data_IF_542483631322
#
_entry.id   IF_542483631322
#
_cell.length_a   1.000
_cell.length_b   1.000
_cell.length_c   1.000
_cell.angle_alpha   90.00
_cell.angle_beta   90.00
_cell.angle_gamma   90.00
#
_symmetry.space_group_name_H-M   'P 1'
#
loop_
_entity.id
_entity.type
_entity.pdbx_description
1 polymer ?
#
# COMPACT_ATOMS: atom_id res chain seq x y z
N UNK A 1 46.64 -7.79 5.29
CA UNK A 1 46.46 -6.43 5.55
C UNK A 1 46.00 -5.85 4.85
N UNK A 2 44.68 -5.66 5.50
CA UNK A 2 43.39 -4.52 4.40
C UNK A 2 44.06 -2.69 4.53
N UNK A 3 43.71 -2.35 3.30
CA UNK A 3 44.52 -1.93 2.60
C UNK A 3 43.46 0.12 3.35
N UNK A 4 43.93 0.07 4.13
CA UNK A 4 43.31 1.35 4.87
C UNK A 4 43.57 2.84 4.14
N UNK A 5 44.64 2.81 3.31
CA UNK A 5 44.71 3.88 2.61
C UNK A 5 44.07 3.99 1.26
N UNK A 6 43.73 2.93 1.30
CA UNK A 6 42.49 2.83 -0.07
C UNK A 6 41.06 3.14 0.11
N UNK A 7 40.56 2.83 1.01
CA UNK A 7 39.40 3.30 1.66
C UNK A 7 39.40 4.69 2.18
N UNK A 8 40.42 5.06 2.55
CA UNK A 8 40.67 6.62 2.96
C UNK A 8 40.41 7.32 1.48
N UNK A 9 41.50 6.74 0.26
CA UNK A 9 41.33 7.89 -1.34
C UNK A 9 39.87 7.57 -1.62
N UNK A 10 39.30 6.48 -1.22
CA UNK A 10 37.98 6.38 -1.92
C UNK A 10 37.08 7.08 -1.38
N UNK A 11 37.07 7.28 -0.17
CA UNK A 11 36.05 8.21 0.51
C UNK A 11 36.40 9.80 0.30
N UNK A 12 37.69 10.00 0.43
CA UNK A 12 38.12 11.48 -0.06
C UNK A 12 37.85 11.65 -1.29
N UNK A 13 37.55 11.11 -2.42
CA UNK A 13 37.40 10.80 -3.81
C UNK A 13 35.81 11.33 -4.06
N UNK A 14 34.67 10.40 -2.93
CA UNK A 14 33.55 10.04 -3.12
C UNK A 14 32.95 12.06 -2.17
N UNK A 15 33.95 12.78 -1.59
CA UNK A 15 33.67 13.91 -0.80
C UNK A 15 33.90 14.94 -2.11
N UNK A 16 34.88 14.88 -2.69
CA UNK A 16 35.27 15.50 -3.96
C UNK A 16 34.48 15.54 -5.45
N UNK A 17 33.45 14.43 -5.73
CA UNK A 17 32.59 14.69 -6.74
C UNK A 17 31.21 14.55 -6.48
N UNK A 18 31.04 14.68 -5.13
CA UNK A 18 29.34 15.51 -4.88
C UNK A 18 29.15 16.81 -5.38
N UNK A 19 28.09 17.19 -5.76
CA UNK A 19 27.67 18.28 -5.75
C UNK A 19 27.21 18.72 -4.66
N UNK A 20 27.80 19.65 -3.76
CA UNK A 20 27.45 20.48 -2.91
C UNK A 20 25.36 20.16 -2.64
N UNK A 21 24.99 19.83 -1.56
CA UNK A 21 23.53 19.76 -1.61
C UNK A 21 23.02 21.80 -1.56
N UNK A 22 22.20 21.31 -2.45
CA UNK A 22 22.11 23.17 -2.88
C UNK A 22 21.88 23.76 -2.00
N UNK A 23 22.69 25.19 -2.09
CA UNK A 23 22.55 26.35 -1.03
C UNK A 23 21.42 26.42 -0.04
N UNK A 24 21.38 26.46 0.83
CA UNK A 24 20.11 26.16 2.17
C UNK A 24 19.52 25.11 2.36
N UNK A 25 19.87 23.45 1.49
CA UNK A 25 19.06 22.90 1.95
C UNK A 25 18.95 22.70 3.37
N UNK A 26 20.43 22.38 3.98
CA UNK A 26 20.39 22.32 5.44
C UNK A 26 19.22 23.28 6.28
N UNK A 27 19.44 24.34 5.69
CA UNK A 27 18.51 25.82 6.70
C UNK A 27 17.10 25.63 6.16
N UNK A 28 16.68 25.25 5.36
CA UNK A 28 15.22 24.17 4.81
C UNK A 28 14.65 22.84 5.91
N UNK A 29 15.51 22.17 5.80
CA UNK A 29 15.37 21.00 6.75
C UNK A 29 15.17 21.93 8.08
N UNK A 30 15.91 22.56 8.54
CA UNK A 30 16.04 22.79 9.60
C UNK A 30 15.34 23.94 9.74
N UNK A 31 14.46 24.65 9.23
CA UNK A 31 13.62 25.99 9.18
C UNK A 31 12.26 25.15 9.61
N UNK A 32 11.85 24.11 8.44
CA UNK A 32 11.11 22.91 9.09
C UNK A 32 10.90 22.01 10.14
N UNK A 33 11.86 21.90 10.66
CA UNK A 33 12.33 20.92 11.83
C UNK A 33 12.00 22.20 13.29
N UNK A 34 12.42 23.45 13.20
CA UNK A 34 12.40 24.49 14.05
C UNK A 34 10.87 24.51 14.21
N UNK A 35 9.87 24.37 13.61
CA UNK A 35 8.07 24.62 13.62
C UNK A 35 7.77 23.04 14.67
N UNK A 36 8.43 22.22 14.57
CA UNK A 36 8.07 20.63 14.92
C UNK A 36 8.29 20.49 16.43
N UNK A 37 7.17 20.80 17.40
CA UNK A 37 7.36 20.25 18.84
C UNK A 37 7.46 18.67 18.80
N UNK A 38 8.03 18.01 19.52
CA UNK A 38 7.31 16.17 19.96
C UNK A 38 6.12 16.20 20.34
N UNK A 39 5.34 15.43 19.99
CA UNK A 39 4.21 15.45 20.61
C UNK A 39 4.51 14.83 22.41
N UNK A 40 3.83 15.46 23.26
CA UNK A 40 4.07 15.50 24.12
C UNK A 40 3.10 14.02 24.56
N UNK A 41 3.48 12.53 24.85
CA UNK A 41 2.82 11.83 25.62
C UNK A 41 2.74 11.98 26.73
N UNK A 42 1.60 11.79 27.39
CA UNK A 42 0.88 11.87 28.57
C UNK A 42 0.98 10.91 28.92
N UNK A 43 1.85 10.28 30.11
CA UNK A 43 1.88 8.88 31.06
C UNK A 43 1.32 8.12 31.65
N UNK A 44 0.29 7.02 30.74
CA UNK A 44 -1.03 6.53 31.28
C UNK A 44 -0.15 4.97 31.58
N UNK A 45 -0.16 4.70 32.99
CA UNK A 45 -0.36 3.47 33.36
C UNK A 45 -0.02 1.81 33.36
N UNK A 46 1.59 2.17 33.08
CA UNK A 46 2.43 1.13 33.13
C UNK A 46 3.08 0.60 34.74
N UNK A 47 2.88 2.06 34.98
CA UNK A 47 3.46 1.67 37.10
C UNK A 47 3.40 0.56 37.78
N UNK A 48 2.12 -0.28 37.48
CA UNK A 48 1.28 -1.21 38.11
C UNK A 48 1.49 -2.75 37.69
N UNK A 49 2.25 -3.02 36.77
CA UNK A 49 2.44 -4.11 35.85
C UNK A 49 3.84 -4.57 36.48
N UNK A 50 4.97 -3.61 37.23
CA UNK A 50 6.19 -3.73 37.57
C UNK A 50 5.87 -4.34 38.92
N UNK A 51 5.15 -4.10 39.55
CA UNK A 51 5.10 -4.97 41.00
C UNK A 51 4.99 -6.15 41.47
N UNK A 52 4.10 -7.24 40.33
CA UNK A 52 3.53 -8.19 39.96
C UNK A 52 4.91 -9.32 40.23
N UNK A 53 5.38 -8.74 38.93
CA UNK A 53 6.73 -9.49 38.11
C UNK A 53 7.97 -9.23 39.15
N UNK A 54 8.21 -8.55 40.18
CA UNK A 54 9.13 -8.68 41.58
C UNK A 54 8.85 -9.77 42.52
N UNK A 55 7.52 -9.89 42.48
CA UNK A 55 7.16 -10.72 43.29
C UNK A 55 7.58 -12.31 42.61
N UNK A 56 7.73 -12.94 41.32
CA UNK A 56 7.29 -13.97 41.07
C UNK A 56 9.11 -14.57 41.01
N UNK A 57 10.11 -13.97 40.62
CA UNK A 57 11.40 -13.97 40.49
C UNK A 57 12.01 -14.48 41.46
N UNK A 58 11.18 -14.15 43.28
CA UNK A 58 11.78 -14.53 44.58
C UNK A 58 12.07 -16.10 45.34
N UNK A 59 11.50 -17.23 44.02
CA UNK A 59 10.91 -18.26 44.37
C UNK A 59 11.53 -19.32 43.62
N UNK A 60 12.64 -19.17 42.66
CA UNK A 60 13.44 -20.03 41.84
C UNK A 60 13.27 -21.11 41.27
N UNK A 61 13.80 -20.70 39.72
CA UNK A 61 14.00 -22.16 38.86
C UNK A 61 12.62 -22.46 38.02
N UNK A 62 12.64 -21.16 36.85
CA UNK A 62 11.94 -21.66 35.15
C UNK A 62 13.11 -21.29 34.71
N UNK A 63 13.58 -22.21 33.67
CA UNK A 63 15.06 -21.30 32.55
C UNK A 63 13.97 -20.84 31.28
N UNK A 64 13.86 -19.56 31.80
CA UNK A 64 13.04 -18.87 31.03
C UNK A 64 14.24 -19.10 29.30
N UNK A 65 13.39 -19.85 28.17
CA UNK A 65 13.92 -20.17 27.21
C UNK A 65 14.52 -18.66 26.53
N UNK A 66 15.95 -18.12 26.11
CA UNK A 66 16.41 -17.14 25.73
C UNK A 66 16.26 -17.94 24.35
N UNK A 67 15.21 -16.99 23.70
CA UNK A 67 15.15 -16.99 22.42
C UNK A 67 16.02 -16.31 21.47
N UNK A 68 16.58 -16.68 20.94
CA UNK A 68 17.96 -15.63 19.75
C UNK A 68 17.38 -14.22 20.09
N UNK A 69 18.05 -13.46 20.62
CA UNK A 69 17.44 -11.94 21.05
C UNK A 69 17.59 -11.28 19.67
N UNK A 70 16.15 -10.53 19.60
CA UNK A 70 15.95 -10.35 18.22
C UNK A 70 17.02 -9.34 17.56
N UNK A 71 17.42 -9.07 16.36
CA UNK A 71 18.46 -8.92 15.62
C UNK A 71 17.60 -7.18 15.55
N UNK A 72 18.53 -6.56 15.40
CA UNK A 72 18.45 -5.15 14.76
C UNK A 72 17.49 -4.92 14.04
N UNK A 73 17.34 -5.51 12.83
CA UNK A 73 16.16 -5.77 12.09
C UNK A 73 14.98 -5.98 12.67
N UNK A 74 14.55 -6.78 13.41
CA UNK A 74 13.68 -7.31 13.83
C UNK A 74 12.86 -6.17 15.07
N UNK A 75 13.95 -5.45 16.06
CA UNK A 75 13.31 -4.55 17.16
C UNK A 75 13.02 -3.43 16.07
N UNK A 76 13.97 -2.76 15.19
CA UNK A 76 13.38 -2.02 13.93
C UNK A 76 11.90 -2.01 13.31
N UNK A 77 11.57 -3.73 13.05
CA UNK A 77 10.04 -3.97 13.01
C UNK A 77 9.11 -3.47 13.66
N UNK A 78 9.73 -4.17 14.98
CA UNK A 78 8.39 -3.55 15.62
C UNK A 78 8.21 -2.64 16.16
N UNK A 79 9.42 -1.62 16.31
CA UNK A 79 9.19 0.17 16.82
C UNK A 79 8.21 0.62 15.13
N UNK A 80 8.15 0.12 14.02
CA UNK A 80 7.69 0.80 13.11
C UNK A 80 6.14 0.31 13.33
N UNK A 81 5.59 -0.59 13.70
CA UNK A 81 4.45 -1.21 13.94
C UNK A 81 3.88 -0.23 15.49
N UNK A 82 4.33 -0.05 16.24
CA UNK A 82 4.20 1.13 17.27
C UNK A 82 4.00 2.71 17.06
N UNK A 83 4.56 2.39 16.11
CA UNK A 83 4.94 4.40 15.80
C UNK A 83 3.60 4.96 15.66
N UNK A 84 3.29 5.87 15.48
CA UNK A 84 1.87 6.38 15.09
C UNK A 84 2.11 7.18 13.65
N UNK A 85 3.49 7.56 13.56
CA UNK A 85 3.03 8.47 12.27
C UNK A 85 4.91 8.18 11.87
N UNK A 86 5.11 8.26 10.24
CA UNK A 86 5.93 7.76 9.83
C UNK A 86 6.51 9.21 8.59
N UNK A 87 7.64 10.08 8.44
CA UNK A 87 7.73 10.42 7.82
C UNK A 87 8.88 10.68 6.86
N UNK A 88 9.42 10.67 5.49
CA UNK A 88 10.40 9.76 4.76
C UNK A 88 10.94 10.93 3.62
N UNK A 89 11.82 11.27 3.23
CA UNK A 89 12.58 11.65 2.23
C UNK A 89 13.17 11.60 2.24
N UNK A 90 13.75 12.11 0.47
CA UNK A 90 14.78 11.18 0.27
C UNK A 90 15.01 11.51 -1.80
N UNK A 91 16.50 11.11 -2.30
CA UNK A 91 16.33 10.94 -3.50
C UNK A 91 16.45 9.42 -3.93
N UNK A 92 16.26 9.56 -5.06
CA UNK A 92 16.19 8.24 -6.17
C UNK A 92 16.97 8.62 -7.50
N UNK A 93 17.59 7.92 -7.66
CA UNK A 93 18.62 7.85 -9.48
C UNK A 93 17.75 6.41 -10.45
N UNK A 94 17.03 6.87 -11.57
CA UNK A 94 16.66 5.89 -12.34
C UNK A 94 17.57 5.26 -13.37
N UNK A 95 17.51 4.21 -13.90
CA UNK A 95 18.54 3.72 -14.43
C UNK A 95 18.40 4.20 -15.69
N UNK A 96 17.67 5.51 -16.34
CA UNK A 96 17.92 6.24 -17.08
C UNK A 96 18.86 7.69 -16.85
N UNK A 97 18.84 7.31 -15.25
CA UNK A 97 19.72 8.68 -15.17
C UNK A 97 19.18 9.85 -14.39
N UNK A 98 18.04 9.76 -14.79
CA UNK A 98 16.99 10.69 -14.34
C UNK A 98 17.12 10.58 -12.47
N UNK A 99 17.26 11.67 -11.47
CA UNK A 99 17.18 11.79 -10.38
C UNK A 99 15.81 12.78 -10.11
N UNK A 100 15.06 12.31 -9.39
CA UNK A 100 14.03 12.59 -8.65
C UNK A 100 14.00 12.73 -6.61
N UNK A 101 13.30 13.67 -6.50
CA UNK A 101 13.33 14.10 -4.76
C UNK A 101 12.07 13.49 -4.78
N UNK A 102 11.65 12.67 -3.47
CA UNK A 102 11.00 12.50 -3.12
C UNK A 102 9.86 12.51 -1.31
N UNK A 103 8.95 12.37 -0.73
CA UNK A 103 8.40 12.57 0.41
C UNK A 103 7.55 11.74 0.22
N UNK A 104 7.59 11.19 1.65
CA UNK A 104 6.37 10.26 2.07
C UNK A 104 5.71 10.60 3.67
N UNK A 105 4.30 10.28 3.92
CA UNK A 105 4.02 11.19 4.88
C UNK A 105 3.09 9.82 5.37
N UNK A 106 2.32 9.06 6.70
CA UNK A 106 2.28 7.52 6.83
C UNK A 106 1.70 7.72 8.39
N UNK A 107 0.58 7.36 8.60
CA UNK A 107 -0.07 7.12 10.28
C UNK A 107 -1.09 6.11 9.95
N UNK A 108 -1.21 6.25 11.53
CA UNK A 108 -1.66 4.74 12.16
C UNK A 108 -3.65 4.86 11.55
N UNK A 109 -3.89 5.89 11.38
CA UNK A 109 -5.20 6.65 11.03
C UNK A 109 -5.58 5.97 9.37
N UNK A 110 -4.99 5.14 8.83
CA UNK A 110 -4.48 5.36 7.36
C UNK A 110 -4.42 5.82 6.25
N UNK A 111 -3.77 7.38 6.53
CA UNK A 111 -3.35 8.25 6.06
C UNK A 111 -2.43 7.99 5.24
N UNK A 112 -2.16 8.58 4.07
CA UNK A 112 -0.76 7.84 3.44
C UNK A 112 -0.52 9.19 2.34
N UNK A 113 0.85 9.56 2.25
CA UNK A 113 1.00 10.56 1.29
C UNK A 113 2.02 10.31 0.78
N UNK A 114 2.41 10.13 -0.86
CA UNK A 114 3.75 10.29 -1.30
C UNK A 114 4.16 10.86 -2.50
N UNK A 115 4.97 12.00 -2.93
CA UNK A 115 5.00 12.64 -3.93
C UNK A 115 6.79 12.45 -4.23
N UNK A 116 6.68 12.56 -5.28
CA UNK A 116 7.66 12.66 -6.31
C UNK A 116 7.96 14.14 -7.35
N UNK A 117 9.26 14.35 -6.52
CA UNK A 117 9.54 15.80 -7.26
C UNK A 117 10.42 15.98 -8.28
N UNK A 118 10.57 16.34 -9.39
CA UNK A 118 11.59 16.46 -10.61
C UNK A 118 11.84 18.38 -10.53
N UNK A 119 13.15 18.81 -10.25
CA UNK A 119 13.56 20.38 -10.30
C UNK A 119 12.30 20.95 -9.41
N UNK A 120 12.29 19.81 -8.21
CA UNK A 120 11.19 20.80 -7.46
C UNK A 120 9.99 21.19 -7.73
N UNK A 121 8.92 20.35 -8.96
CA UNK A 121 7.59 20.13 -9.18
C UNK A 121 6.86 19.05 -8.89
N UNK A 122 6.29 18.87 -8.10
CA UNK A 122 5.44 17.31 -8.37
C UNK A 122 5.28 16.83 -9.64
N UNK A 123 6.05 15.62 -9.74
CA UNK A 123 5.47 14.71 -10.99
C UNK A 123 4.36 13.32 -11.03
N UNK A 124 4.88 13.35 -9.69
CA UNK A 124 3.63 12.18 -8.73
C UNK A 124 3.38 12.50 -7.59
N UNK A 125 1.85 12.49 -7.55
CA UNK A 125 1.61 12.68 -6.06
C UNK A 125 0.34 11.25 -5.82
N UNK A 126 0.21 10.53 -4.62
CA UNK A 126 -0.72 9.80 -4.19
C UNK A 126 -0.95 10.12 -3.03
N UNK A 127 -2.47 10.51 -2.37
CA UNK A 127 -3.01 10.89 -1.04
C UNK A 127 -3.84 9.64 -0.92
N UNK A 128 -3.79 9.08 -0.09
CA UNK A 128 -4.87 8.06 0.78
C UNK A 128 -5.37 9.10 1.89
N UNK A 129 -6.38 8.94 1.81
CA UNK A 129 -7.32 9.52 3.32
C UNK A 129 -8.68 8.73 3.53
N UNK A 130 -8.56 8.00 4.77
CA UNK A 130 -9.74 7.11 4.80
C UNK A 130 -10.26 6.84 3.19
N UNK A 131 -11.45 6.53 2.80
CA UNK A 131 -11.81 5.99 1.36
C UNK A 131 -10.94 6.68 0.38
N UNK A 132 -10.74 7.91 0.30
CA UNK A 132 -10.01 8.68 -0.54
C UNK A 132 -8.93 8.30 -1.11
N UNK A 133 -8.62 8.06 -2.71
CA UNK A 133 -7.49 7.69 -2.79
C UNK A 133 -7.55 8.53 -4.06
N UNK A 134 -6.34 9.93 -4.08
CA UNK A 134 -6.12 10.84 -5.26
C UNK A 134 -5.35 10.80 -5.44
N UNK A 135 -4.51 10.71 -6.96
CA UNK A 135 -3.51 10.29 -7.94
C UNK A 135 -3.65 11.15 -8.80
N UNK A 136 -1.99 11.58 -8.66
CA UNK A 136 -1.83 12.88 -9.40
C UNK A 136 -0.36 12.09 -10.48
N UNK A 137 0.23 12.77 -11.91
CA UNK A 137 0.93 11.62 -12.70
C UNK A 137 0.97 12.77 -13.93
N UNK A 138 2.13 13.33 -14.04
CA UNK A 138 3.01 13.88 -15.18
C UNK A 138 3.14 13.15 -16.20
N UNK A 139 2.23 12.86 -17.40
CA UNK A 139 3.11 11.90 -18.82
C UNK A 139 4.50 11.83 -19.22
N UNK A 140 4.64 11.40 -19.94
CA UNK A 140 5.81 11.45 -20.77
C UNK A 140 5.80 12.33 -21.64
N UNK A 141 4.98 12.56 -22.20
CA UNK A 141 4.31 13.87 -23.47
C UNK A 141 4.19 15.02 -22.45
N UNK A 142 4.15 15.48 -21.46
CA UNK A 142 3.98 16.31 -20.16
C UNK A 142 2.22 16.74 -20.05
N UNK A 143 1.51 15.89 -20.57
CA UNK A 143 0.34 15.81 -20.01
C UNK A 143 -0.02 15.59 -18.39
N UNK A 144 -0.82 16.32 -17.68
CA UNK A 144 -1.08 16.24 -16.44
C UNK A 144 -2.36 15.45 -16.14
N UNK A 145 -2.48 14.45 -15.90
CA UNK A 145 -4.00 13.79 -15.21
C UNK A 145 -4.00 13.96 -13.65
N UNK A 146 -5.01 14.03 -13.14
CA UNK A 146 -5.30 13.00 -12.02
C UNK A 146 -6.71 12.55 -12.10
N UNK A 147 -6.29 11.84 -11.04
CA UNK A 147 -8.10 11.04 -10.78
C UNK A 147 -8.21 10.90 -9.44
N UNK A 148 -9.56 10.79 -9.06
CA UNK A 148 -9.46 10.76 -7.31
C UNK A 148 -10.52 8.89 -7.80
N UNK A 149 -10.10 8.25 -6.70
CA UNK A 149 -11.48 6.92 -6.37
C UNK A 149 -11.71 6.85 -4.80
N UNK A 150 -13.11 5.87 -4.61
CA UNK A 150 -13.44 6.30 -3.36
C UNK A 150 -13.16 4.59 -3.39
N UNK A 151 -12.08 4.26 -2.23
CA UNK A 151 -12.28 2.82 -2.14
C UNK A 151 -13.09 2.53 -0.61
N UNK A 152 -14.28 1.84 -0.55
CA UNK A 152 -14.92 1.72 0.45
C UNK A 152 -14.35 0.70 1.79
N UNK A 153 -12.55 0.11 1.75
CA UNK A 153 -12.02 -0.46 2.58
C UNK A 153 -10.94 0.35 3.28
N UNK A 154 -11.86 1.50 3.87
CA UNK A 154 -10.78 2.38 5.04
C UNK A 154 -10.37 1.72 6.20
N UNK A 155 -9.15 1.57 6.02
CA UNK A 155 -8.39 0.71 6.93
C UNK A 155 -8.43 -0.86 7.29
N UNK A 156 -8.80 -1.43 6.17
CA UNK A 156 -8.86 -2.92 5.68
C UNK A 156 -8.35 -3.58 4.92
N UNK A 157 -7.20 -4.12 4.73
CA UNK A 157 -6.30 -5.46 4.20
C UNK A 157 -7.71 -6.18 2.89
N UNK A 158 -7.15 -6.18 1.67
CA UNK A 158 -7.73 -7.38 0.69
C UNK A 158 -7.33 -7.26 -0.76
N UNK A 159 -7.09 -6.19 -0.82
CA UNK A 159 -6.24 -6.33 -2.61
C UNK A 159 -4.76 -5.88 -2.65
N UNK A 160 -4.50 -4.88 -2.17
CA UNK A 160 -3.04 -4.46 -1.79
C UNK A 160 -2.75 -3.63 -0.02
N UNK A 161 -1.98 -3.96 0.34
CA UNK A 161 -1.63 -3.31 1.78
C UNK A 161 -1.55 -1.71 1.31
N UNK A 162 -2.63 -1.55 2.37
CA UNK A 162 -1.67 0.15 2.66
C UNK A 162 -0.52 0.10 2.73
N UNK A 163 0.59 1.28 2.69
CA UNK A 163 1.38 0.91 3.38
C UNK A 163 1.75 1.36 4.37
N UNK A 164 1.36 0.04 5.61
CA UNK A 164 1.77 -0.30 6.78
C UNK A 164 2.96 0.70 7.31
N UNK A 165 3.34 1.32 8.70
CA UNK A 165 4.32 1.73 8.75
C UNK A 165 5.71 0.85 8.66
N UNK A 166 5.61 -0.47 8.88
CA UNK A 166 6.48 -1.14 8.44
C UNK A 166 7.13 -1.32 7.03
N UNK A 167 5.87 -0.79 5.71
CA UNK A 167 6.03 -0.33 4.42
C UNK A 167 7.73 0.51 4.31
N UNK A 168 8.45 1.16 5.26
CA UNK A 168 9.12 2.04 5.55
C UNK A 168 10.74 0.53 5.33
N UNK A 169 10.13 -0.31 5.87
CA UNK A 169 10.87 -1.44 5.93
C UNK A 169 10.69 -3.03 4.59
N UNK A 170 9.70 -2.14 4.22
CA UNK A 170 9.12 -3.66 2.91
C UNK A 170 9.61 -4.15 2.46
N UNK A 171 11.14 -3.70 1.94
CA UNK A 171 11.86 -4.41 1.46
C UNK A 171 13.15 -5.60 1.82
N UNK A 172 12.40 -5.91 2.95
CA UNK A 172 13.21 -7.30 3.99
C UNK A 172 11.63 -8.38 3.79
N UNK A 173 10.58 -7.93 4.04
CA UNK A 173 9.42 -8.67 4.69
C UNK A 173 8.94 -8.98 3.74
N UNK A 174 8.54 -7.86 2.73
CA UNK A 174 7.68 -8.07 1.35
C UNK A 174 8.57 -8.89 0.38
N UNK A 175 9.88 -8.74 0.28
CA UNK A 175 10.99 -9.64 -0.44
C UNK A 175 10.92 -11.15 0.06
N UNK A 176 11.29 -11.14 1.05
CA UNK A 176 11.00 -12.57 1.42
C UNK A 176 9.63 -13.04 1.64
N UNK A 177 8.85 -12.52 1.59
CA UNK A 177 7.28 -13.11 1.85
C UNK A 177 6.81 -13.03 0.48
N UNK A 178 7.10 -12.32 -0.41
CA UNK A 178 6.31 -12.42 -1.80
C UNK A 178 7.05 -13.56 -2.53
N UNK A 179 8.25 -13.58 -2.32
CA UNK A 179 9.05 -15.13 -3.10
C UNK A 179 8.30 -16.35 -2.05
N UNK A 180 8.47 -16.25 -0.99
CA UNK A 180 7.64 -17.10 -0.16
C UNK A 180 6.02 -17.50 -0.60
N UNK A 181 5.51 -16.35 -1.04
CA UNK A 181 3.99 -16.46 -1.19
C UNK A 181 3.67 -16.39 -2.35
N UNK A 182 4.75 -16.17 -3.62
CA UNK A 182 4.63 -17.13 -5.00
C UNK A 182 5.27 -18.31 -5.43
N UNK A 183 5.55 -18.96 -4.28
CA UNK A 183 6.47 -20.17 -4.57
C UNK A 183 7.56 -20.09 -5.17
N UNK A 184 8.23 -19.01 -5.94
CA UNK A 184 9.29 -18.44 -6.29
C UNK A 184 10.84 -18.89 -5.32
N UNK A 185 11.79 -19.94 -5.80
CA UNK A 185 12.72 -20.07 -4.65
C UNK A 185 13.31 -18.60 -4.15
N UNK A 186 13.29 -18.03 -3.11
CA UNK A 186 13.80 -16.91 -1.82
C UNK A 186 15.27 -17.03 -2.96
N UNK A 187 15.54 -15.63 -3.68
CA UNK A 187 16.56 -15.86 -3.93
C UNK A 187 17.75 -15.57 -2.71
N UNK A 188 19.11 -16.03 -3.04
CA UNK A 188 19.99 -16.02 -1.59
C UNK A 188 19.98 -14.99 -0.93
N UNK A 189 19.18 -14.78 0.16
CA UNK A 189 19.54 -13.21 0.69
C UNK A 189 20.62 -13.19 1.80
N UNK A 190 21.55 -12.56 1.69
CA UNK A 190 22.67 -12.49 2.60
C UNK A 190 22.19 -11.07 3.67
N UNK A 191 21.82 -11.34 4.76
CA UNK A 191 21.40 -10.45 5.84
C UNK A 191 22.67 -10.27 6.79
N UNK A 192 23.47 -9.12 6.95
CA UNK A 192 24.69 -8.71 7.77
C UNK A 192 24.11 -8.06 8.79
N UNK A 193 23.90 -8.12 10.01
CA UNK A 193 24.10 -6.92 11.05
C UNK A 193 25.24 -6.92 11.70
N UNK A 194 25.50 -5.60 12.25
CA UNK A 194 26.48 -5.25 12.53
C UNK A 194 26.12 -3.89 13.16
N UNK A 195 27.18 -3.58 14.59
CA UNK A 195 27.20 -2.01 14.86
C UNK A 195 28.25 -1.51 14.66
N UNK A 196 28.30 -0.15 14.45
CA UNK A 196 29.28 0.97 13.67
C UNK A 196 28.84 2.00 14.87
N UNK A 197 30.15 2.65 14.93
CA UNK A 197 30.07 4.03 15.59
C UNK A 197 30.46 5.00 14.60
N UNK A 198 30.14 5.90 14.31
CA UNK A 198 30.68 7.22 13.73
C UNK A 198 31.28 8.09 14.85
N UNK A 199 31.89 9.11 14.19
CA UNK A 199 32.74 9.85 14.98
C UNK A 199 31.29 11.29 14.65
N UNK A 200 30.38 11.13 13.87
CA UNK A 200 29.16 12.41 13.95
C UNK A 200 27.75 12.26 14.16
N UNK A 201 27.66 10.84 13.95
CA UNK A 201 26.59 10.17 14.33
C UNK A 201 26.29 9.35 15.54
N UNK A 202 27.65 8.93 16.17
CA UNK A 202 27.38 8.48 17.17
C UNK A 202 27.54 7.06 16.99
N UNK A 203 26.56 5.73 17.83
CA UNK A 203 26.46 4.45 17.98
C UNK A 203 25.49 4.14 16.94
N UNK A 204 25.36 3.18 16.14
CA UNK A 204 24.07 2.92 15.28
C UNK A 204 24.35 1.37 15.09
N UNK A 205 23.06 0.91 15.28
CA UNK A 205 22.98 -0.67 14.10
C UNK A 205 22.88 -0.31 12.66
N UNK A 206 23.72 -1.78 12.10
CA UNK A 206 23.27 -1.22 10.55
C UNK A 206 22.84 -2.91 10.50
N UNK A 207 21.66 -2.49 9.23
CA UNK A 207 21.57 -3.99 8.30
C UNK A 207 21.82 -3.76 6.91
N UNK A 208 22.40 -4.53 6.31
CA UNK A 208 22.62 -4.38 5.52
C UNK A 208 22.05 -5.89 4.75
N UNK A 209 20.92 -6.05 3.52
CA UNK A 209 20.72 -7.03 2.54
C UNK A 209 21.27 -7.17 1.38
N UNK A 210 21.91 -7.95 0.87
CA UNK A 210 22.68 -8.51 -0.49
C UNK A 210 21.90 -9.67 -1.14
N UNK A 211 21.23 -9.79 -2.28
CA UNK A 211 20.52 -10.30 -3.19
C UNK A 211 20.24 -9.80 -4.63
N UNK A 212 20.05 -11.15 -5.54
CA UNK A 212 20.15 -10.70 -6.67
C UNK A 212 18.41 -10.67 -7.55
N UNK A 213 18.31 -9.58 -8.15
CA UNK A 213 16.76 -9.36 -8.53
C UNK A 213 16.24 -10.14 -9.65
N UNK A 214 15.34 -11.08 -9.48
CA UNK A 214 14.98 -12.23 -10.18
C UNK A 214 13.63 -11.19 -11.32
N UNK A 215 13.42 -11.91 -12.61
CA UNK A 215 12.47 -11.86 -13.25
C UNK A 215 12.05 -10.29 -13.64
N UNK A 216 13.18 -8.94 -13.36
CA UNK A 216 13.07 -7.60 -13.45
C UNK A 216 12.29 -6.89 -12.34
N UNK A 217 12.18 -5.83 -11.97
CA UNK A 217 11.15 -5.53 -10.84
C UNK A 217 11.76 -3.81 -10.48
N UNK A 218 10.68 -3.03 -9.86
CA UNK A 218 10.82 -2.12 -9.67
C UNK A 218 10.70 -1.80 -7.64
N UNK A 219 11.50 -1.20 -7.30
CA UNK A 219 12.07 -0.97 -6.00
C UNK A 219 11.75 0.40 -5.68
N UNK A 220 11.39 0.31 -4.34
CA UNK A 220 10.83 2.06 -4.42
C UNK A 220 11.07 3.53 -5.42
N UNK A 221 10.73 2.92 -6.49
CA UNK A 221 10.68 3.47 -8.03
C UNK A 221 11.79 3.38 -8.92
N UNK A 222 12.27 2.70 -8.74
CA UNK A 222 14.01 2.70 -9.33
C UNK A 222 13.89 1.27 -9.96
N UNK A 223 13.80 0.94 -11.06
CA UNK A 223 14.17 0.14 -11.62
C UNK A 223 14.89 -0.70 -12.12
N UNK A 224 14.61 -1.97 -11.56
CA UNK A 224 15.93 -3.28 -12.06
C UNK A 224 15.40 -4.22 -12.51
N UNK A 225 16.51 -4.87 -13.63
CA UNK A 225 16.71 -5.74 -14.53
C UNK A 225 17.01 -6.94 -14.06
N UNK A 226 16.32 -7.98 -14.32
CA UNK A 226 16.80 -9.56 -13.92
C UNK A 226 18.56 -9.60 -13.93
N UNK A 227 18.68 -10.26 -12.78
CA UNK A 227 20.30 -10.47 -12.24
C UNK A 227 20.89 -9.28 -11.83
N UNK A 228 20.39 -8.48 -11.81
CA UNK A 228 21.12 -7.22 -11.14
C UNK A 228 21.54 -7.59 -9.53
N UNK A 229 22.69 -6.92 -9.37
CA UNK A 229 22.74 -7.37 -7.40
C UNK A 229 22.16 -6.26 -6.99
N UNK A 230 21.34 -6.34 -5.47
CA UNK A 230 21.29 -4.74 -4.72
C UNK A 230 21.58 -5.12 -3.83
N UNK A 231 22.48 -4.00 -3.17
CA UNK A 231 22.46 -3.96 -1.48
C UNK A 231 21.90 -3.13 -0.96
N UNK A 232 20.63 -3.05 0.32
CA UNK A 232 20.18 -2.25 0.89
C UNK A 232 20.92 -2.26 2.37
N UNK A 233 21.16 -0.73 2.86
CA UNK A 233 22.19 -0.61 3.67
C UNK A 233 20.78 0.57 4.74
N UNK A 234 20.52 -0.38 5.98
CA UNK A 234 19.28 0.27 6.92
C UNK A 234 20.72 0.69 8.05
N UNK A 235 20.26 1.92 8.89
CA UNK A 235 20.99 2.28 9.95
C UNK A 235 19.17 2.61 10.38
N UNK A 236 20.09 2.13 12.13
CA UNK A 236 19.15 1.90 13.14
C UNK A 236 19.70 2.51 13.86
N UNK A 237 18.60 3.41 14.77
CA UNK A 237 18.99 4.47 16.50
C UNK A 237 19.11 2.87 17.01
N UNK A 238 20.06 2.34 18.06
CA UNK A 238 20.72 1.17 19.19
C UNK A 238 19.68 1.64 20.39
N UNK A 239 19.18 2.86 20.48
CA UNK A 239 18.40 3.50 21.86
C UNK A 239 16.86 3.58 21.64
N UNK A 240 16.55 3.51 20.48
CA UNK A 240 14.65 4.18 20.07
C UNK A 240 14.38 2.50 18.99
N UNK A 241 15.23 1.84 18.79
CA UNK A 241 15.52 0.44 17.63
C UNK A 241 14.60 1.27 16.51
N UNK A 242 14.50 2.52 16.04
CA UNK A 242 14.06 3.12 15.26
C UNK A 242 15.23 3.73 13.83
N UNK A 243 14.62 3.07 12.82
CA UNK A 243 15.30 3.38 11.52
C UNK A 243 15.19 4.94 10.95
N UNK A 244 17.25 4.87 11.25
CA UNK A 244 17.14 6.58 10.69
C UNK A 244 17.40 6.38 8.96
N UNK A 245 18.15 6.02 8.84
CA UNK A 245 18.08 5.73 7.09
C UNK A 245 18.16 4.54 6.11
N UNK A 246 17.91 4.58 4.90
CA UNK A 246 18.03 3.70 4.02
C UNK A 246 18.68 3.95 3.07
N UNK A 247 19.80 3.26 2.42
CA UNK A 247 20.73 3.44 1.08
C UNK A 247 20.09 2.61 0.20
N UNK A 248 19.69 2.31 -1.18
CA UNK A 248 20.13 0.83 -1.33
C UNK A 248 20.97 1.33 -2.61
N UNK A 249 21.82 0.47 -3.25
CA UNK A 249 22.97 0.15 -3.92
C UNK A 249 22.88 -1.23 -5.13
N UNK A 250 23.31 -0.42 -6.19
CA UNK A 250 23.45 -1.50 -7.16
C UNK A 250 24.88 -1.29 -7.77
N UNK A 251 25.13 -3.25 -8.02
CA UNK A 251 26.51 -3.29 -8.56
C UNK A 251 26.84 -3.29 -10.28
N UNK A 252 27.36 -2.21 -10.20
CA UNK A 252 27.87 -1.78 -11.66
C UNK A 252 29.59 -1.52 -12.09
N UNK A 253 30.12 -2.97 -11.38
CA UNK A 253 31.78 -2.85 -10.96
C UNK A 253 31.90 -1.94 -9.87
N UNK A 254 30.88 -1.15 -9.27
CA UNK A 254 31.09 -0.49 -8.06
C UNK A 254 29.51 -0.65 -7.32
N UNK A 255 29.86 -0.25 -6.30
CA UNK A 255 28.49 -0.34 -5.58
C UNK A 255 27.69 1.28 -5.86
N UNK A 256 27.25 1.53 -6.75
CA UNK A 256 26.52 3.42 -6.65
C UNK A 256 25.22 2.90 -6.22
N UNK A 257 24.88 4.15 -5.58
CA UNK A 257 23.81 4.42 -4.84
C UNK A 257 22.39 4.52 -5.58
N UNK A 258 21.51 4.02 -5.51
CA UNK A 258 19.93 4.19 -6.48
C UNK A 258 19.07 4.45 -5.80
N UNK A 259 19.16 4.69 -4.76
CA UNK A 259 17.92 5.38 -3.58
C UNK A 259 18.69 5.72 -2.00
N UNK A 260 18.10 6.43 -1.51
CA UNK A 260 18.60 7.32 -0.12
C UNK A 260 17.21 7.82 0.28
N UNK A 261 17.26 7.38 1.57
CA UNK A 261 16.08 8.14 2.38
C UNK A 261 16.09 7.94 3.79
N UNK A 262 15.85 9.33 4.54
CA UNK A 262 15.93 9.33 5.77
C UNK A 262 14.27 9.56 6.44
N UNK A 263 14.52 8.61 7.89
CA UNK A 263 13.47 8.54 8.55
C UNK A 263 13.20 9.37 9.78
N UNK A 264 12.18 9.87 10.39
CA UNK A 264 11.24 10.56 10.91
C UNK A 264 10.18 9.84 11.89
N UNK A 265 10.13 9.87 12.95
CA UNK A 265 9.13 8.70 13.51
C UNK A 265 8.21 9.70 14.87
N UNK A 266 6.77 9.68 14.71
CA UNK A 266 5.87 10.69 15.54
C UNK A 266 5.99 11.50 15.51
N UNK A 267 6.31 11.86 14.01
CA UNK A 267 5.97 13.58 13.98
C UNK A 267 4.77 13.96 13.66
N UNK A 268 4.18 15.13 13.96
CA UNK A 268 3.09 16.25 13.50
C UNK A 268 2.54 15.52 12.22
N UNK A 269 1.71 15.41 11.25
CA UNK A 269 1.43 15.71 10.02
C UNK A 269 0.86 16.56 10.02
N UNK A 270 1.47 17.76 9.23
CA UNK A 270 0.72 19.12 9.17
C UNK A 270 -0.56 19.08 8.18
N UNK A 271 -1.70 19.77 7.97
CA UNK A 271 -2.80 19.79 7.72
C UNK A 271 -2.81 20.05 6.10
N UNK A 272 -1.89 20.87 5.85
CA UNK A 272 -1.85 21.03 4.56
C UNK A 272 -1.00 20.25 3.73
N UNK A 273 -0.43 18.92 4.37
CA UNK A 273 -0.42 17.75 3.49
C UNK A 273 -1.30 17.23 3.23
N UNK A 274 -1.84 16.90 4.82
CA UNK A 274 -3.87 16.22 4.56
C UNK A 274 -4.14 16.84 2.60
N UNK A 275 -4.09 17.79 1.98
CA UNK A 275 -5.22 18.06 0.82
C UNK A 275 -3.71 18.60 -0.26
N UNK A 276 -4.25 17.96 -1.43
CA UNK A 276 -4.03 18.37 -2.69
C UNK A 276 -4.79 18.72 -3.64
N UNK A 277 -4.21 20.36 -4.55
CA UNK A 277 -4.85 20.79 -5.77
C UNK A 277 -3.76 20.47 -6.37
N UNK A 278 -4.78 19.61 -7.64
CA UNK A 278 -3.76 19.46 -9.38
C UNK A 278 -3.31 20.77 -9.86
N UNK A 279 -1.88 20.69 -10.10
CA UNK A 279 -1.65 22.25 -10.79
C UNK A 279 -2.92 22.55 -12.34
N UNK A 280 -2.43 23.70 -12.45
CA UNK A 280 -3.42 24.37 -13.52
C UNK A 280 -3.28 23.38 -14.89
N UNK A 281 -4.17 23.19 -15.53
CA UNK A 281 -4.08 21.84 -16.98
C UNK A 281 -3.82 20.72 -16.83
N UNK A 282 -4.35 20.47 -15.68
CA UNK A 282 -4.65 19.17 -15.11
C UNK A 282 -6.14 18.68 -15.47
N UNK A 283 -5.69 17.49 -16.25
CA UNK A 283 -7.41 16.58 -16.19
C UNK A 283 -7.69 16.02 -15.33
N UNK A 284 -8.54 16.21 -14.69
CA UNK A 284 -8.90 15.39 -13.29
C UNK A 284 -10.11 14.67 -13.36
N UNK A 285 -10.05 13.12 -13.42
CA UNK A 285 -11.39 12.33 -13.36
C UNK A 285 -11.71 11.68 -12.01
N UNK A 286 -12.50 11.78 -11.90
CA UNK A 286 -13.54 11.45 -10.22
C UNK A 286 -14.31 10.07 -10.39
N UNK A 287 -14.02 9.25 -9.99
CA UNK A 287 -14.90 8.01 -9.86
C UNK A 287 -16.02 7.88 -8.58
N UNK A 288 -17.39 8.31 -9.35
CA UNK A 288 -18.92 8.67 -8.04
C UNK A 288 -19.33 6.70 -8.22
N UNK A 289 -18.73 6.12 -8.78
CA UNK A 289 -19.85 4.62 -8.28
C UNK A 289 -19.41 4.37 -7.28
N UNK A 290 -18.58 4.05 -6.32
CA UNK A 290 -18.91 3.25 -4.98
C UNK A 290 -19.25 4.47 -3.74
N UNK A 291 -19.14 5.79 -3.90
CA UNK A 291 -18.83 6.75 -3.55
C UNK A 291 -20.52 7.42 -3.28
N UNK A 292 -21.48 6.74 -3.79
CA UNK A 292 -22.92 7.05 -3.64
C UNK A 292 -23.54 5.65 -3.53
N UNK A 293 -22.79 4.04 -3.52
CA UNK A 293 -23.49 3.14 -3.75
C UNK A 293 -23.14 2.14 -2.18
N UNK A 294 -21.44 2.24 -1.80
CA UNK A 294 -21.21 1.24 -0.71
C UNK A 294 -22.31 1.56 0.59
N UNK A 295 -23.09 2.88 0.80
CA UNK A 295 -23.82 3.26 2.19
C UNK A 295 -25.19 2.26 1.87
N UNK A 296 -25.46 1.85 0.43
CA UNK A 296 -26.95 1.61 0.10
C UNK A 296 -26.67 -0.03 0.56
N UNK A 297 -27.98 -0.44 0.86
CA UNK A 297 -28.13 -2.57 0.74
C UNK A 297 -29.77 -2.23 -0.05
N UNK A 298 -29.69 -2.97 -0.81
CA UNK A 298 -30.82 -3.38 -1.81
C UNK A 298 -31.36 -4.53 -0.97
N UNK A 299 -30.74 -5.46 -0.42
CA UNK A 299 -30.47 -6.78 -0.05
C UNK A 299 -29.47 -7.37 0.47
N UNK A 300 -29.61 -8.20 1.49
CA UNK A 300 -28.49 -8.85 2.46
C UNK A 300 -29.22 -10.13 2.76
N UNK A 301 -27.86 -11.51 1.73
CA UNK A 301 -28.56 -12.89 2.31
C UNK A 301 -27.49 -13.30 2.36
N UNK A 302 -27.48 -14.75 3.20
CA UNK A 302 -26.13 -15.70 3.35
C UNK A 302 -26.05 -16.95 2.97
N UNK A 303 -25.19 -17.38 2.31
CA UNK A 303 -24.37 -18.76 2.98
C UNK A 303 -24.50 -19.42 4.13
N UNK A 304 -24.05 -20.63 3.84
CA UNK A 304 -23.32 -21.00 5.59
C UNK A 304 -21.56 -20.62 5.93
N UNK A 305 -21.37 -19.78 5.05
CA UNK A 305 -19.67 -19.29 5.30
C UNK A 305 -19.84 -17.80 4.40
N UNK A 306 -20.80 -17.30 4.00
CA UNK A 306 -20.41 -16.42 3.41
C UNK A 306 -21.96 -15.25 3.48
N UNK A 307 -21.99 -13.79 3.50
CA UNK A 307 -22.68 -12.87 3.76
C UNK A 307 -22.46 -12.12 2.46
N UNK A 308 -23.23 -12.11 1.52
CA UNK A 308 -23.88 -11.49 0.41
C UNK A 308 -24.47 -10.26 0.25
N UNK A 309 -24.01 -8.93 -0.05
CA UNK A 309 -25.20 -7.42 -0.05
C UNK A 309 -24.64 -6.94 -1.09
N UNK A 310 -25.76 -6.61 -1.47
CA UNK A 310 -26.31 -6.10 -2.72
C UNK A 310 -26.41 -5.08 -2.65
N UNK A 311 -25.57 -4.13 -2.95
CA UNK A 311 -25.57 -2.41 -2.62
C UNK A 311 -26.13 -1.38 -4.30
N UNK A 312 -26.10 -2.07 -4.99
CA UNK A 312 -26.84 -1.64 -6.79
C UNK A 312 -27.31 -2.41 -7.84
N UNK A 313 -28.11 -2.18 -8.41
CA UNK A 313 -28.51 -2.87 -9.73
C UNK A 313 -28.54 -1.65 -10.53
N UNK A 314 -28.17 -1.52 -11.69
CA UNK A 314 -28.39 -0.57 -12.54
C UNK A 314 -28.80 -1.21 -14.32
N UNK A 315 -29.42 -0.41 -15.19
CA UNK A 315 -29.30 -1.62 -16.65
C UNK A 315 -28.68 -0.71 -17.86
N UNK A 316 -27.78 -0.47 -18.89
CA UNK A 316 -27.30 0.19 -19.45
C UNK A 316 -27.91 -0.11 -20.70
N UNK A 317 -27.84 0.85 -21.46
CA UNK A 317 -28.99 0.77 -22.86
C UNK A 317 -28.72 -0.35 -23.61
N UNK A 318 -27.90 -1.48 -23.71
CA UNK A 318 -28.03 -2.64 -24.57
C UNK A 318 -28.91 -3.55 -23.45
N UNK A 319 -29.34 -3.26 -22.20
CA UNK A 319 -30.56 -3.61 -21.42
C UNK A 319 -29.09 -4.77 -20.53
N UNK A 320 -27.83 -4.95 -20.51
CA UNK A 320 -27.40 -5.44 -19.94
C UNK A 320 -27.54 -5.71 -17.83
N UNK A 321 -27.61 -6.18 -17.07
CA UNK A 321 -27.38 -6.03 -15.29
C UNK A 321 -26.56 -5.61 -14.93
N UNK A 322 -26.32 -4.38 -14.50
CA UNK A 322 -24.77 -4.26 -13.87
C UNK A 322 -25.05 -3.99 -12.48
N UNK A 323 -24.13 -4.75 -11.47
CA UNK A 323 -23.89 -5.00 -10.51
C UNK A 323 -23.18 -4.53 -9.31
N UNK A 324 -23.04 -4.20 -8.16
CA UNK A 324 -22.23 -3.39 -7.16
C UNK A 324 -22.97 -4.65 -5.55
N UNK A 325 -21.59 -5.45 -5.55
CA UNK A 325 -22.05 -6.17 -4.36
C UNK A 325 -21.00 -6.39 -3.52
N UNK A 326 -21.00 -6.40 -2.11
CA UNK A 326 -19.81 -7.10 -1.28
C UNK A 326 -20.47 -8.75 -1.08
N UNK A 327 -19.32 -9.63 -0.68
CA UNK A 327 -19.14 -10.56 0.03
C UNK A 327 -18.44 -10.53 0.94
N UNK A 328 -18.98 -10.73 2.20
CA UNK A 328 -17.46 -11.05 3.88
C UNK A 328 -17.88 -12.50 4.10
N UNK A 329 -16.66 -13.27 4.18
CA UNK A 329 -16.72 -14.73 5.12
C UNK A 329 -17.21 -14.28 6.14
N UNK A 330 -18.37 -15.22 6.55
CA UNK A 330 -18.65 -15.14 8.28
C UNK A 330 -17.14 -15.51 9.19
N UNK A 331 -17.00 -14.88 10.25
CA UNK A 331 -15.80 -15.15 11.26
C UNK A 331 -15.57 -16.86 11.53
N UNK A 332 -14.95 -17.53 10.64
CA UNK A 332 -14.21 -18.87 10.86
C UNK A 332 -12.73 -18.43 10.98
N UNK A 333 -12.23 -19.16 12.23
CA UNK A 333 -10.90 -18.57 13.04
C UNK A 333 -10.04 -20.26 11.61
N UNK A 334 -10.67 -20.60 10.86
CA UNK A 334 -9.75 -21.36 10.58
C UNK A 334 -9.60 -21.44 8.97
N UNK A 335 -10.20 -20.25 8.73
CA UNK A 335 -10.10 -20.21 6.80
C UNK A 335 -9.12 -18.72 6.73
N UNK A 336 -8.27 -19.20 6.21
CA UNK A 336 -7.28 -17.71 6.05
C UNK A 336 -7.59 -17.48 4.19
N UNK A 337 -8.58 -16.27 4.36
CA UNK A 337 -8.97 -15.86 3.02
C UNK A 337 -7.52 -15.42 2.08
N UNK A 338 -7.68 -15.92 0.95
CA UNK A 338 -6.92 -14.29 -0.08
C UNK A 338 -7.94 -14.00 -1.16
N UNK A 339 -7.82 -12.34 -0.81
CA UNK A 339 -8.74 -11.40 -1.28
C UNK A 339 -8.62 -11.98 -3.00
N UNK A 340 -9.84 -11.78 -3.81
CA UNK A 340 -9.87 -12.07 -5.11
C UNK A 340 -10.17 -13.56 -6.04
N UNK A 341 -10.77 -14.49 -5.21
CA UNK A 341 -11.43 -15.13 -5.70
C UNK A 341 -12.32 -14.93 -6.50
N UNK A 342 -12.42 -15.78 -7.67
CA UNK A 342 -13.73 -15.33 -9.04
C UNK A 342 -15.21 -15.57 -8.06
N UNK A 343 -16.06 -14.85 -8.76
CA UNK A 343 -17.61 -15.62 -8.36
C UNK A 343 -18.51 -15.31 -9.51
N UNK A 344 -19.11 -16.30 -9.92
CA UNK A 344 -20.47 -16.53 -10.52
C UNK A 344 -21.95 -15.39 -10.38
N UNK A 345 -21.99 -14.82 -11.23
CA UNK A 345 -23.57 -14.29 -11.16
C UNK A 345 -24.33 -14.51 -12.20
N UNK A 346 -25.52 -14.61 -11.53
CA UNK A 346 -26.53 -15.33 -13.35
C UNK A 346 -28.06 -14.27 -12.33
N UNK A 347 -28.72 -13.95 -13.53
CA UNK A 347 -30.30 -13.45 -13.22
C UNK A 347 -31.30 -13.78 -14.04
N UNK A 348 -32.80 -13.77 -13.76
CA UNK A 348 -33.97 -14.19 -14.05
C UNK A 348 -34.74 -12.88 -14.47
N UNK A 349 -35.36 -12.55 -15.27
CA UNK A 349 -36.07 -11.30 -15.10
C UNK A 349 -37.56 -11.43 -14.68
N UNK A 350 -37.81 -10.66 -14.63
CA UNK A 350 -39.99 -11.13 -14.47
C UNK A 350 -40.42 -11.39 -15.97
N UNK A 351 -40.06 -11.02 -17.60
CA UNK A 351 -40.38 -11.66 -18.48
C UNK A 351 -39.46 -12.72 -18.86
N UNK A 352 -39.00 -13.51 -18.37
CA UNK A 352 -38.23 -14.37 -18.53
C UNK A 352 -37.23 -14.61 -19.58
N UNK A 353 -36.69 -12.99 -19.30
CA UNK A 353 -35.26 -12.54 -19.71
C UNK A 353 -34.31 -13.69 -18.88
N UNK A 354 -33.09 -13.90 -19.73
CA UNK A 354 -31.99 -14.40 -19.14
C UNK A 354 -30.74 -13.71 -19.28
N UNK A 355 -29.88 -13.68 -17.78
CA UNK A 355 -28.82 -12.91 -18.06
C UNK A 355 -27.45 -13.50 -17.18
N UNK A 356 -26.48 -14.00 -17.84
CA UNK A 356 -25.17 -14.67 -17.27
C UNK A 356 -24.06 -13.17 -17.32
N UNK A 357 -23.05 -13.43 -16.35
CA UNK A 357 -22.09 -12.82 -15.93
C UNK A 357 -20.91 -12.96 -17.25
N UNK A 358 -20.64 -11.62 -17.44
CA UNK A 358 -19.62 -11.80 -18.71
C UNK A 358 -18.54 -11.76 -17.92
N UNK A 359 -17.21 -12.19 -18.98
CA UNK A 359 -16.18 -12.65 -18.59
C UNK A 359 -15.20 -11.36 -18.05
N UNK A 360 -15.31 -11.14 -16.71
CA UNK A 360 -14.71 -9.47 -16.36
C UNK A 360 -15.59 -9.18 -14.78
N UNK A 361 -14.77 -9.32 -13.57
CA UNK A 361 -15.09 -8.54 -13.15
C UNK A 361 -14.14 -7.34 -12.22
N UNK A 362 -14.47 -5.81 -11.89
CA UNK A 362 -13.42 -5.74 -10.83
C UNK A 362 -13.90 -5.48 -9.51
N UNK A 363 -12.58 -5.80 -8.95
CA UNK A 363 -12.65 -5.97 -7.46
C UNK A 363 -11.50 -4.53 -6.21
N UNK A 364 -12.22 -4.50 -5.49
CA UNK A 364 -11.74 -3.59 -4.44
C UNK A 364 -11.63 -4.24 -3.17
N UNK A 365 -11.08 -5.25 -2.70
CA UNK A 365 -11.08 -6.22 -1.73
C UNK A 365 -12.38 -7.07 -1.76
N UNK A 366 -13.74 -6.83 -0.54
CA UNK A 366 -14.66 -7.81 -0.96
C UNK A 366 -15.73 -7.07 -1.55
N UNK A 367 -15.51 -5.99 -2.22
CA UNK A 367 -16.65 -5.27 -3.22
C UNK A 367 -16.02 -5.36 -4.17
N UNK A 368 -17.00 -5.53 -5.06
CA UNK A 368 -17.09 -6.29 -6.73
C UNK A 368 -17.86 -5.39 -7.47
N UNK A 369 -17.44 -5.40 -8.62
CA UNK A 369 -18.95 -4.94 -9.70
C UNK A 369 -18.46 -6.04 -11.40
N UNK A 370 -19.50 -6.06 -12.03
CA UNK A 370 -19.93 -7.28 -12.36
C UNK A 370 -21.29 -6.40 -13.37
N UNK A 371 -21.16 -7.15 -14.82
CA UNK A 371 -21.94 -7.28 -16.03
C UNK A 371 -22.79 -8.23 -16.46
N UNK A 372 -24.10 -8.21 -15.89
CA UNK A 372 -24.60 -10.04 -16.55
C UNK A 372 -25.37 -9.38 -17.83
N UNK A 373 -24.53 -9.74 -18.89
CA UNK A 373 -24.99 -9.95 -20.08
C UNK A 373 -26.71 -10.64 -20.85
N UNK A 374 -27.38 -9.58 -21.57
CA UNK A 374 -28.39 -10.57 -21.78
C UNK A 374 -28.71 -11.62 -22.74
N UNK A 375 -28.60 -12.55 -22.66
CA UNK A 375 -28.76 -14.00 -23.85
C UNK A 375 -29.62 -13.55 -24.92
N UNK A 376 -30.66 -13.09 -24.68
CA UNK A 376 -31.87 -13.01 -25.91
C UNK A 376 -32.71 -11.71 -25.70
N UNK A 377 -31.86 -10.57 -26.89
CA UNK A 377 -32.84 -9.42 -26.38
C UNK A 377 -33.78 -8.75 -26.58
N UNK A 378 -34.77 -8.52 -25.86
CA UNK A 378 -36.25 -7.93 -26.15
C UNK A 378 -36.98 -6.80 -24.80
N UNK A 379 -36.54 -6.84 -23.87
CA UNK A 379 -37.53 -6.54 -23.08
C UNK A 379 -37.15 -5.15 -22.16
N UNK A 380 -37.66 -4.03 -21.17
CA UNK A 380 -37.48 -3.59 -20.13
C UNK A 380 -38.52 -3.79 -18.89
N UNK A 381 -37.00 -5.18 -18.60
CA UNK A 381 -37.61 -5.40 -17.00
C UNK A 381 -37.59 -4.37 -16.13
N UNK A 382 -38.88 -4.71 -15.30
CA UNK A 382 -38.66 -4.11 -14.07
C UNK A 382 -38.31 -4.44 -12.32
N UNK A 383 -37.73 -5.71 -12.56
CA UNK A 383 -37.42 -6.81 -11.68
C UNK A 383 -36.80 -8.12 -11.90
N UNK A 384 -35.56 -8.39 -11.49
CA UNK A 384 -35.25 -9.45 -11.73
C UNK A 384 -34.57 -10.26 -10.63
N UNK A 385 -34.90 -12.16 -10.74
CA UNK A 385 -34.52 -12.83 -9.95
C UNK A 385 -32.91 -12.84 -9.89
N UNK A 386 -31.79 -12.40 -8.95
CA UNK A 386 -30.17 -12.04 -8.85
C UNK A 386 -29.60 -13.44 -8.50
N UNK A 387 -29.09 -14.63 -8.72
CA UNK A 387 -28.17 -15.51 -7.97
C UNK A 387 -26.59 -15.00 -8.28
N UNK A 388 -25.91 -15.53 -6.80
CA UNK A 388 -24.55 -15.39 -6.37
C UNK A 388 -23.97 -16.40 -6.31
N UNK A 389 -22.90 -17.16 -6.88
CA UNK A 389 -22.00 -18.21 -6.57
C UNK A 389 -21.13 -17.67 -5.93
N UNK A 390 -20.86 -17.44 -4.90
CA UNK A 390 -19.44 -17.31 -4.27
C UNK A 390 -17.92 -18.27 -4.77
N UNK A 391 -18.42 -19.47 -4.94
CA UNK A 391 -17.61 -20.49 -5.57
C UNK A 391 -17.47 -20.40 -6.72
N UNK A 392 -17.20 -20.76 -7.70
CA UNK A 392 -17.19 -20.45 -9.17
C UNK A 392 -17.03 -22.23 -9.69
N UNK A 393 -15.80 -22.88 -9.22
CA UNK A 393 -15.25 -23.95 -8.96
C UNK A 393 -15.05 -24.75 -7.63
N UNK A 394 -15.99 -25.81 -7.35
CA UNK A 394 -15.25 -27.09 -6.59
C UNK A 394 -16.49 -27.15 -5.33
N UNK A 395 -16.18 -27.46 -4.10
CA UNK A 395 -17.07 -27.99 -2.91
C UNK A 395 -17.62 -26.39 -2.57
N UNK A 396 -18.79 -26.45 -2.48
CA UNK A 396 -20.01 -25.36 -2.31
C UNK A 396 -20.53 -24.89 -3.55
N UNK A 397 -20.23 -25.48 -4.70
CA UNK A 397 -21.26 -24.29 -5.87
C UNK A 397 -22.84 -24.83 -5.31
N UNK A 398 -23.40 -25.26 -4.71
CA UNK A 398 -24.90 -25.66 -4.32
C UNK A 398 -25.07 -24.45 -3.16
N UNK A 399 -23.74 -24.06 -2.69
CA UNK A 399 -24.09 -22.40 -1.53
C UNK A 399 -24.30 -21.48 -2.62
N UNK A 400 -25.49 -21.28 -2.84
CA UNK A 400 -25.72 -20.07 -4.31
C UNK A 400 -26.75 -18.90 -3.20
N UNK A 401 -26.55 -17.46 -3.27
CA UNK A 401 -27.36 -16.60 -2.75
C UNK A 401 -28.16 -16.18 -3.90
N UNK A 402 -29.36 -16.33 -3.51
CA UNK A 402 -30.95 -15.99 -4.30
C UNK A 402 -31.37 -14.75 -4.01
N UNK A 403 -31.54 -13.60 -4.51
CA UNK A 403 -32.08 -12.23 -4.62
C UNK A 403 -33.11 -12.42 -5.55
N UNK A 404 -34.24 -12.91 -4.75
CA UNK A 404 -35.62 -12.59 -5.62
C UNK A 404 -36.71 -11.16 -5.67
N UNK A 405 -37.31 -10.24 -6.81
CA UNK A 405 -37.78 -9.74 -7.00
C UNK A 405 -37.12 -8.28 -6.65
N UNK A 406 -35.66 -8.42 -7.05
CA UNK A 406 -35.30 -7.55 -6.99
C UNK A 406 -35.55 -6.07 -8.04
N UNK A 407 -35.82 -4.64 -7.66
CA UNK A 407 -35.96 -3.93 -8.48
C UNK A 407 -35.25 -3.17 -9.41
N UNK A 408 -35.43 -3.44 -10.70
CA UNK A 408 -34.60 -3.31 -11.82
C UNK A 408 -34.54 -1.51 -11.99
N UNK A 409 -33.57 -0.29 -12.32
CA UNK A 409 -34.41 0.87 -12.79
C UNK A 409 -34.49 0.87 -14.21
N UNK A 410 -35.32 1.79 -14.63
CA UNK A 410 -35.29 2.34 -16.13
C UNK A 410 -33.40 1.98 -16.76
N UNK A 411 -33.69 1.64 -17.80
CA UNK A 411 -32.44 1.14 -18.97
C UNK A 411 -32.06 3.08 -19.14
N UNK A 412 -30.76 2.74 -18.98
CA UNK A 412 -30.27 4.21 -19.03
C UNK A 412 -29.68 4.41 -20.58
N UNK A 413 -29.05 5.48 -20.91
CA UNK A 413 -28.83 6.01 -22.42
C UNK A 413 -27.16 5.36 -22.73
N UNK A 414 -26.46 5.20 -21.91
CA UNK A 414 -25.30 4.73 -21.75
C UNK A 414 -24.73 3.27 -21.98
N UNK A 415 -24.13 3.17 -22.72
CA UNK A 415 -23.25 1.49 -22.81
C UNK A 415 -22.75 0.87 -21.50
N UNK A 416 -22.19 2.34 -20.89
CA UNK A 416 -20.69 1.60 -19.53
C UNK A 416 -21.56 2.99 -19.16
N UNK A 417 -21.96 2.25 -17.79
CA UNK A 417 -22.56 2.43 -16.54
C UNK A 417 -21.36 3.13 -15.79
N UNK A 418 -20.59 2.82 -15.48
CA UNK A 418 -19.41 2.83 -14.83
C UNK A 418 -18.53 4.28 -15.35
N UNK A 419 -18.50 3.95 -16.92
CA UNK A 419 -17.84 5.78 -17.38
C UNK A 419 -19.08 6.81 -17.16
N UNK A 420 -20.35 6.55 -17.14
CA UNK A 420 -20.88 7.90 -16.98
C UNK A 420 -21.17 8.36 -15.93
N UNK A 421 -20.58 7.80 -14.69
CA UNK A 421 -20.38 7.76 -13.60
C UNK A 421 -19.16 8.41 -13.04
N UNK A 422 -18.34 8.98 -14.29
CA UNK A 422 -17.25 9.70 -14.11
C UNK A 422 -17.15 11.05 -14.72
N UNK A 423 -16.52 11.76 -13.07
CA UNK A 423 -16.68 13.26 -13.30
C UNK A 423 -15.36 14.00 -14.35
N UNK A 424 -15.23 14.58 -15.08
CA UNK A 424 -14.28 15.04 -15.99
C UNK A 424 -14.07 16.69 -15.83
N UNK A 425 -12.96 17.05 -14.86
CA UNK A 425 -12.85 18.22 -14.53
C UNK A 425 -11.27 18.83 -15.12
N UNK A 426 -11.67 20.25 -16.16
CA UNK A 426 -10.19 20.78 -16.71
C UNK A 426 -9.98 21.67 -15.56
N UNK A 427 -8.83 21.46 -15.06
CA UNK A 427 -8.82 22.64 -13.68
C UNK A 427 -7.34 23.60 -14.45
#
# INVERSE_FOLDING_TARGET
MINHEMDAKISQALKATRAAPPDGWRSRTLNRLDGVRPARRTPKRWLLVAVGVIALFGLGFVPIPMGEAPGALDRALAQAEEATTVYITGHAWRTSGQEFEFEKWMSDDGFYRSDKLENGEPVHVSLKQGATDLSFNVGEDGEKHAWETFDPLVGRVGSRPMPDKSWAFNFVKSYKSLYELMGIPVPDFKITERRERSLWTGKRDVVEVEFTVQGGSSISGVDYRDGDLIRIRAEIDPRTDRMLSMTQFQFEGTWEPRYEAQYMWDVEIPQEVREFTPPEGTKFTRSMWWKTRVAQTLASSETEDWIVTLHAVDINRRGDIVLSLNRTLKPDPTISYKGGQPFRAEATDNAGGEYEQLDGFSCIGPYWTTTLEHKRGGTNPSRATITIYPYPEGQGAEQSVTFADVPLPPRQKVDDVFAAETEVIQY
#
